data_IF_480640899375
#
_entry.id   IF_480640899375
#
_cell.length_a   1.000
_cell.length_b   1.000
_cell.length_c   1.000
_cell.angle_alpha   90.00
_cell.angle_beta   90.00
_cell.angle_gamma   90.00
#
_symmetry.space_group_name_H-M   'P 1'
#
loop_
_entity.id
_entity.type
_entity.pdbx_description
1 polymer ?
#
# COMPACT_ATOMS: atom_id res chain seq x y z
N UNK A 1 10.26 1.37 39.16
CA UNK A 1 11.06 1.67 37.99
C UNK A 1 11.73 1.24 36.73
N UNK A 2 10.62 1.20 35.66
CA UNK A 2 10.21 1.13 34.69
C UNK A 2 11.42 0.87 33.66
N UNK A 3 11.59 -0.50 32.91
CA UNK A 3 12.68 -0.81 31.99
C UNK A 3 12.38 0.37 30.56
N UNK A 4 13.67 0.13 29.94
CA UNK A 4 13.32 1.22 28.70
C UNK A 4 13.61 -0.22 27.76
N UNK A 5 12.20 -0.21 26.53
CA UNK A 5 12.28 -1.41 26.16
C UNK A 5 13.05 -1.51 25.05
N UNK A 6 13.36 -2.61 24.45
CA UNK A 6 14.03 -3.53 23.92
C UNK A 6 13.83 -2.91 22.76
N UNK A 7 14.63 -2.20 21.74
CA UNK A 7 15.18 -1.78 20.56
C UNK A 7 14.81 -3.41 19.60
N UNK A 8 14.11 -3.96 19.53
CA UNK A 8 13.93 -5.49 18.52
C UNK A 8 13.42 -4.71 16.86
N UNK A 9 14.76 -4.19 16.73
CA UNK A 9 14.94 -4.15 15.12
C UNK A 9 14.88 -5.55 14.99
N UNK A 10 14.00 -6.39 14.29
CA UNK A 10 13.12 -7.44 13.27
C UNK A 10 14.90 -7.53 12.15
N UNK A 11 15.70 -8.07 12.42
CA UNK A 11 16.86 -8.70 11.47
C UNK A 11 15.89 -9.05 10.66
N UNK A 12 15.31 -9.14 9.45
CA UNK A 12 14.82 -9.89 8.73
C UNK A 12 15.89 -10.01 7.40
N UNK A 13 16.54 -11.46 7.72
CA UNK A 13 17.78 -12.52 7.20
C UNK A 13 16.63 -12.69 5.84
N UNK A 14 16.69 -12.01 4.60
CA UNK A 14 16.48 -12.61 3.03
C UNK A 14 17.29 -13.46 2.92
N UNK A 15 16.87 -15.18 3.51
CA UNK A 15 17.69 -16.66 2.63
C UNK A 15 17.33 -16.36 1.51
N UNK A 16 18.91 -16.51 0.79
CA UNK A 16 18.53 -16.45 -0.69
C UNK A 16 18.54 -17.88 -1.40
N UNK A 17 17.80 -18.86 -0.70
CA UNK A 17 17.74 -20.23 -1.56
C UNK A 17 16.77 -20.01 -2.25
N UNK A 18 17.52 -20.23 -3.89
CA UNK A 18 16.65 -20.51 -4.83
C UNK A 18 15.88 -21.26 -4.97
N UNK A 19 14.60 -21.37 -4.49
CA UNK A 19 13.46 -21.41 -4.68
C UNK A 19 12.84 -20.93 -6.42
N UNK A 20 12.14 -22.04 -6.82
CA UNK A 20 11.70 -21.86 -8.20
C UNK A 20 9.99 -21.17 -7.29
N UNK A 21 10.22 -19.63 -7.64
CA UNK A 21 9.14 -19.10 -6.93
C UNK A 21 7.86 -19.07 -7.95
N UNK A 22 6.76 -19.41 -7.35
CA UNK A 22 5.76 -19.36 -7.93
C UNK A 22 5.32 -18.02 -7.56
N UNK A 23 5.67 -16.68 -9.12
CA UNK A 23 5.10 -16.02 -8.53
C UNK A 23 3.45 -15.33 -8.73
N UNK A 24 3.33 -15.04 -8.05
CA UNK A 24 1.40 -14.87 -8.26
C UNK A 24 1.35 -13.36 -8.51
N UNK A 25 1.00 -12.95 -9.76
CA UNK A 25 0.95 -11.46 -10.10
C UNK A 25 -0.35 -10.55 -9.43
N UNK A 26 -1.06 -10.89 -9.07
CA UNK A 26 -2.71 -10.40 -7.69
C UNK A 26 -1.36 -10.12 -6.99
N UNK A 27 -0.67 -10.81 -6.38
CA UNK A 27 -0.01 -10.65 -4.80
C UNK A 27 0.82 -9.12 -5.11
N UNK A 28 2.10 -9.30 -5.75
CA UNK A 28 2.55 -8.53 -6.35
C UNK A 28 2.12 -7.23 -6.41
N UNK A 29 0.83 -7.06 -7.15
CA UNK A 29 -0.16 -6.12 -7.82
C UNK A 29 -0.65 -5.43 -6.07
N UNK A 30 -0.96 -6.16 -5.18
CA UNK A 30 -1.90 -5.63 -4.09
C UNK A 30 -0.98 -5.43 -2.72
N UNK A 31 0.67 -5.66 -3.38
CA UNK A 31 2.25 -5.35 -2.22
C UNK A 31 2.41 -3.65 -2.96
N UNK A 32 2.30 -3.52 -4.66
CA UNK A 32 2.50 -2.08 -4.60
C UNK A 32 1.42 -1.45 -4.40
N UNK A 33 0.51 -2.16 -4.16
CA UNK A 33 -0.45 -0.82 -3.50
C UNK A 33 -0.49 -0.76 -2.45
N UNK A 34 0.03 -1.55 -1.10
CA UNK A 34 0.23 -1.68 -0.23
C UNK A 34 1.49 -0.17 0.21
N UNK A 35 2.71 -0.08 -0.59
CA UNK A 35 3.88 -0.06 -1.02
C UNK A 35 3.54 1.76 -0.88
N UNK A 36 2.46 1.98 -1.49
CA UNK A 36 2.50 3.42 -2.66
C UNK A 36 1.30 4.16 -1.30
N UNK A 37 0.19 3.66 -0.58
CA UNK A 37 -0.20 3.69 0.46
C UNK A 37 0.70 4.15 2.09
N UNK A 38 1.68 3.23 2.05
CA UNK A 38 2.53 3.15 3.01
C UNK A 38 4.17 4.65 2.87
N UNK A 39 4.00 5.27 1.57
CA UNK A 39 5.13 6.11 1.24
C UNK A 39 4.35 7.39 1.48
N UNK A 40 2.53 7.38 0.93
CA UNK A 40 2.13 9.23 0.92
C UNK A 40 1.18 9.34 2.34
N UNK A 41 1.94 10.30 2.62
CA UNK A 41 0.98 10.66 4.31
C UNK A 41 -0.38 11.07 4.03
N UNK A 42 -0.92 10.88 3.55
CA UNK A 42 -1.94 11.97 2.88
C UNK A 42 -2.95 10.33 2.06
N UNK A 43 -4.04 10.54 1.86
CA UNK A 43 -5.21 9.87 1.89
C UNK A 43 -5.28 9.77 0.16
N UNK A 44 -5.42 8.51 -0.33
CA UNK A 44 -5.72 8.70 -2.20
C UNK A 44 -6.53 8.05 -2.22
N UNK A 45 -7.62 8.55 -3.30
CA UNK A 45 -8.56 8.00 -4.00
C UNK A 45 -8.40 6.72 -5.23
N UNK A 46 -8.95 6.35 -5.46
CA UNK A 46 -9.15 5.08 -6.04
C UNK A 46 -8.44 5.38 -7.74
N UNK A 47 -8.59 6.52 -7.97
CA UNK A 47 -8.08 7.11 -9.42
C UNK A 47 -6.55 7.18 -9.23
N UNK A 48 -6.14 7.73 -7.84
CA UNK A 48 -4.73 7.73 -7.84
C UNK A 48 -4.00 6.67 -7.67
N UNK A 49 -5.06 5.54 -6.58
CA UNK A 49 -4.10 4.27 -6.56
C UNK A 49 -4.10 4.29 -8.07
N UNK A 50 -4.91 3.75 -8.79
CA UNK A 50 -5.07 3.27 -10.23
C UNK A 50 -3.88 3.79 -11.03
N UNK A 51 -3.94 5.03 -11.36
CA UNK A 51 -2.72 6.14 -11.68
C UNK A 51 -1.32 5.73 -11.27
N UNK A 52 -1.00 5.51 -10.13
CA UNK A 52 0.24 5.34 -9.65
C UNK A 52 0.95 4.11 -9.87
N UNK A 53 -0.50 2.99 -9.64
CA UNK A 53 0.23 1.75 -9.82
C UNK A 53 0.27 1.34 -11.39
N UNK A 54 -0.39 1.67 -12.37
CA UNK A 54 -0.48 1.64 -13.69
C UNK A 54 -1.57 0.41 -13.44
N UNK A 55 -2.65 0.32 -12.63
CA UNK A 55 -4.10 -0.48 -12.73
C UNK A 55 -5.15 0.34 -13.42
N UNK A 56 -5.65 -0.72 -13.91
CA UNK A 56 -6.93 -0.52 -14.00
C UNK A 56 -8.18 -0.14 -13.60
N UNK A 57 -9.04 1.42 -13.24
CA UNK A 57 -10.27 1.64 -11.69
C UNK A 57 -10.58 0.26 -11.90
N UNK A 58 -11.20 -0.81 -12.03
CA UNK A 58 -12.21 -1.51 -11.55
C UNK A 58 -10.74 -2.57 -10.54
N UNK A 59 -9.59 -3.20 -11.34
CA UNK A 59 -8.76 -3.93 -10.54
C UNK A 59 -7.73 -2.93 -9.44
N UNK A 60 -7.80 -1.57 -8.82
CA UNK A 60 -8.08 -1.08 -8.03
C UNK A 60 -8.42 -1.24 -7.22
N UNK A 61 -9.79 -1.00 -7.09
CA UNK A 61 -11.25 -1.36 -6.96
C UNK A 61 -11.18 -2.38 -5.60
N UNK A 62 -10.80 -3.95 -7.00
CA UNK A 62 -11.13 -4.95 -6.22
C UNK A 62 -9.86 -5.38 -5.51
N UNK A 63 -8.52 -4.58 -5.54
CA UNK A 63 -7.16 -5.16 -4.34
C UNK A 63 -7.42 -3.98 -3.40
N UNK A 64 -7.87 -2.50 -3.18
CA UNK A 64 -8.30 -2.31 -1.82
C UNK A 64 -9.12 -2.40 -0.92
N UNK A 65 -10.71 -3.20 -1.68
CA UNK A 65 -11.47 -3.78 -1.19
C UNK A 65 -10.94 -4.70 -0.57
N UNK A 66 -10.47 -6.05 -1.07
CA UNK A 66 -9.55 -7.00 -0.93
C UNK A 66 -8.61 -6.51 0.97
N UNK A 67 -8.19 -5.59 0.43
CA UNK A 67 -7.03 -5.18 1.61
C UNK A 67 -8.04 -4.56 2.70
N UNK A 68 -8.90 -3.91 2.40
CA UNK A 68 -10.00 -3.27 3.94
C UNK A 68 -10.34 -4.64 4.28
N UNK A 69 -10.75 -5.70 3.55
CA UNK A 69 -11.90 -6.93 4.42
C UNK A 69 -10.37 -7.56 5.36
N UNK A 70 -8.92 -7.64 4.92
CA UNK A 70 -8.13 -7.86 5.48
C UNK A 70 -7.37 -7.41 7.08
N UNK A 71 -8.06 -5.48 6.90
CA UNK A 71 -7.61 -4.67 8.00
C UNK A 71 -6.04 -4.00 7.65
N UNK A 72 -5.46 -4.20 6.38
CA UNK A 72 -4.61 -3.54 5.96
C UNK A 72 -4.67 -2.22 5.79
N UNK A 73 -6.06 -1.52 5.52
CA UNK A 73 -6.28 -0.14 4.74
C UNK A 73 -7.72 0.08 5.07
N UNK A 74 -8.11 1.64 5.52
CA UNK A 74 -9.22 1.80 6.09
C UNK A 74 -10.03 2.89 5.36
N UNK A 75 -10.77 3.00 4.68
CA UNK A 75 -11.74 4.04 3.76
C UNK A 75 -12.86 4.60 4.67
N UNK A 76 -11.74 6.18 4.38
CA UNK A 76 -11.86 7.00 5.00
C UNK A 76 -13.55 7.80 4.10
N UNK A 77 -14.62 7.97 5.20
CA UNK A 77 -15.63 8.38 4.97
C UNK A 77 -15.94 10.32 4.61
N UNK A 78 -14.58 10.66 4.70
CA UNK A 78 -14.26 11.84 4.48
C UNK A 78 -14.21 12.43 2.90
N UNK A 79 -15.21 12.74 2.31
CA UNK A 79 -15.02 13.33 0.47
C UNK A 79 -13.87 14.48 0.91
N UNK A 80 -12.44 14.57 1.01
CA UNK A 80 -11.73 14.93 1.04
C UNK A 80 -11.74 15.73 -0.64
N UNK A 81 -12.12 17.40 -0.32
CA UNK A 81 -11.97 18.02 -2.02
C UNK A 81 -10.57 17.76 -2.81
N UNK A 82 -10.74 17.54 -3.79
CA UNK A 82 -9.07 17.12 -4.24
C UNK A 82 -8.19 18.46 -4.17
N UNK A 83 -6.85 18.17 -3.57
CA UNK A 83 -6.16 19.17 -3.67
C UNK A 83 -5.88 19.64 -5.30
N UNK A 84 -5.83 20.99 -5.47
CA UNK A 84 -5.59 21.20 -6.74
C UNK A 84 -4.22 21.15 -6.73
N UNK A 85 -3.91 20.40 -7.92
CA UNK A 85 -2.74 19.89 -8.23
C UNK A 85 -1.98 21.49 -8.61
N UNK A 86 -1.00 21.71 -8.13
CA UNK A 86 -0.69 23.02 -8.10
C UNK A 86 0.30 23.17 -9.42
N UNK A 87 -0.02 22.91 -10.52
CA UNK A 87 0.55 23.52 -11.86
C UNK A 87 1.60 24.65 -11.22
N UNK A 88 2.91 23.92 -11.40
CA UNK A 88 3.85 24.62 -11.40
C UNK A 88 4.75 24.31 -12.47
N UNK A 89 4.74 25.03 -13.39
CA UNK A 89 5.91 25.56 -14.49
C UNK A 89 7.11 24.58 -14.68
#
# INVERSE_FOLDING_TARGET
MIVPAEDTVAHVEVSLAESSQVSNRSTFKSFAVLELLGRVPQPLTLVDIARATDLNRTTAKRFVSTLCELGYVERLAVVMPRPLVSSRV
#
